data_IF_291771998171
#
_entry.id   IF_291771998171
#
_cell.length_a   1.000
_cell.length_b   1.000
_cell.length_c   1.000
_cell.angle_alpha   90.00
_cell.angle_beta   90.00
_cell.angle_gamma   90.00
#
_symmetry.space_group_name_H-M   'P 1'
#
loop_
_entity.id
_entity.type
_entity.pdbx_description
1 polymer ?
#
# COMPACT_ATOMS: atom_id res chain seq x y z
N UNK A 1 44.04 28.53 17.79
CA UNK A 1 42.91 27.77 18.41
C UNK A 1 41.69 27.66 17.75
N UNK A 2 41.39 26.90 16.43
CA UNK A 2 40.61 26.89 15.54
C UNK A 2 39.19 25.50 16.32
N UNK A 3 38.47 26.06 16.73
CA UNK A 3 37.61 24.60 16.96
C UNK A 3 37.28 23.97 15.90
N UNK A 4 37.73 22.57 15.57
CA UNK A 4 37.39 21.37 14.79
C UNK A 4 35.51 21.44 14.93
N UNK A 5 35.07 21.78 13.72
CA UNK A 5 33.61 21.53 13.76
C UNK A 5 33.25 19.83 13.61
N UNK A 6 32.76 19.85 14.72
CA UNK A 6 31.72 18.70 15.22
C UNK A 6 31.22 17.86 13.67
N UNK A 7 31.67 17.16 13.07
CA UNK A 7 31.01 16.10 12.15
C UNK A 7 30.00 15.39 12.81
N UNK A 8 28.60 15.62 13.35
CA UNK A 8 28.04 14.44 13.64
C UNK A 8 27.74 13.91 12.50
N UNK A 9 28.01 12.39 12.39
CA UNK A 9 27.53 11.73 11.63
C UNK A 9 26.52 11.12 12.19
N UNK A 10 25.01 11.52 11.46
CA UNK A 10 23.92 11.31 11.72
C UNK A 10 23.78 10.19 10.55
N UNK A 11 23.56 9.01 11.10
CA UNK A 11 23.67 7.72 10.53
C UNK A 11 22.22 7.73 9.98
N UNK A 12 22.65 7.87 8.63
CA UNK A 12 21.26 7.63 7.98
C UNK A 12 20.08 6.50 7.72
N UNK A 13 19.06 6.65 8.84
CA UNK A 13 18.28 5.27 8.41
C UNK A 13 17.98 5.02 7.36
N UNK A 14 18.39 4.31 6.37
CA UNK A 14 17.61 3.77 5.25
C UNK A 14 16.35 2.51 5.35
N UNK A 15 15.16 3.05 5.90
CA UNK A 15 14.12 2.81 5.32
C UNK A 15 13.40 2.30 4.11
N UNK A 16 13.40 1.17 3.98
CA UNK A 16 12.72 0.77 2.19
C UNK A 16 11.13 0.29 2.83
N UNK A 17 10.75 1.05 2.38
CA UNK A 17 8.68 0.69 1.96
C UNK A 17 8.30 0.59 1.02
N UNK A 18 7.42 -0.23 1.01
CA UNK A 18 6.39 -1.50 -0.41
C UNK A 18 5.18 -0.81 0.26
N UNK A 19 4.54 -0.45 -0.33
CA UNK A 19 2.54 0.32 -0.55
C UNK A 19 2.02 0.10 -1.29
N UNK A 20 0.71 -0.70 -0.84
CA UNK A 20 -0.29 -1.01 -1.93
C UNK A 20 -0.08 -2.30 -2.22
N UNK A 21 0.40 -3.09 -1.70
CA UNK A 21 0.14 -4.85 -1.70
C UNK A 21 -0.99 -5.30 -1.45
N UNK A 22 -2.07 -6.10 -2.28
CA UNK A 22 -2.83 -6.80 -2.14
C UNK A 22 -2.53 -8.17 -1.38
N UNK A 23 -3.31 -8.50 -0.51
CA UNK A 23 -3.19 -9.13 0.13
C UNK A 23 -4.82 -10.22 -0.10
N UNK A 24 -5.67 -10.07 -0.67
CA UNK A 24 -6.51 -10.53 -1.56
C UNK A 24 -7.03 -9.93 -2.85
N UNK A 25 -8.31 -10.79 -3.56
CA UNK A 25 -8.73 -10.53 -4.49
C UNK A 25 -9.60 -9.12 -4.41
N UNK A 26 -10.27 -8.22 -5.38
CA UNK A 26 -10.86 -7.36 -5.21
C UNK A 26 -12.28 -8.02 -4.67
N UNK A 27 -13.04 -7.58 -3.95
CA UNK A 27 -14.53 -7.91 -3.41
C UNK A 27 -15.16 -6.89 -4.25
N UNK A 28 -15.19 -7.14 -5.11
CA UNK A 28 -16.27 -6.61 -6.68
C UNK A 28 -16.97 -7.49 -7.52
N UNK A 29 -17.91 -7.06 -7.88
CA UNK A 29 -18.77 -7.97 -8.61
C UNK A 29 -19.63 -9.43 -8.01
N UNK A 30 -19.09 -10.87 -8.45
CA UNK A 30 -19.45 -11.61 -7.73
C UNK A 30 -18.87 -11.70 -6.34
N UNK A 31 -17.74 -11.13 -6.56
CA UNK A 31 -17.23 -11.94 -4.65
C UNK A 31 -17.37 -10.17 -3.62
N UNK A 32 -18.25 -9.31 -4.38
CA UNK A 32 -19.12 -8.20 -3.22
C UNK A 32 -20.11 -9.38 -2.22
N UNK A 33 -19.46 -9.08 -0.97
CA UNK A 33 -20.39 -9.18 -0.15
C UNK A 33 -19.76 -10.72 0.95
N UNK A 34 -18.52 -11.34 0.00
CA UNK A 34 -18.40 -12.35 0.10
C UNK A 34 -16.88 -12.02 0.96
N UNK A 35 -16.43 -13.33 1.94
CA UNK A 35 -15.52 -13.47 2.20
C UNK A 35 -14.06 -13.28 1.52
N UNK A 36 -13.20 -13.00 2.13
CA UNK A 36 -12.10 -12.26 1.22
C UNK A 36 -10.91 -13.73 0.43
N UNK A 37 -11.36 -13.80 -1.03
CA UNK A 37 -10.47 -14.35 -1.39
C UNK A 37 -8.53 -14.56 -1.50
N UNK A 38 -7.70 -15.16 -1.08
CA UNK A 38 -6.75 -14.93 -0.82
C UNK A 38 -5.94 -14.65 -2.53
N UNK A 39 -4.79 -13.97 -2.32
CA UNK A 39 -4.27 -13.53 -3.96
C UNK A 39 -3.90 -14.26 -4.34
N UNK A 40 -3.15 -14.91 -3.98
CA UNK A 40 -2.37 -16.51 -4.52
C UNK A 40 -3.75 -17.81 -5.20
N UNK A 41 -5.01 -17.46 -5.08
CA UNK A 41 -5.53 -18.34 -5.97
C UNK A 41 -6.16 -17.60 -6.77
N UNK A 42 -6.07 -16.36 -7.03
CA UNK A 42 -5.82 -15.90 -8.57
C UNK A 42 -4.51 -15.40 -9.51
N UNK A 43 -4.70 -16.07 -9.98
CA UNK A 43 -3.30 -16.36 -10.95
C UNK A 43 -3.20 -15.34 -12.08
N UNK A 44 -4.22 -14.12 -12.35
CA UNK A 44 -4.03 -12.91 -12.78
C UNK A 44 -3.38 -11.74 -12.06
N UNK A 45 -3.43 -12.09 -10.67
CA UNK A 45 -3.02 -11.26 -9.37
C UNK A 45 -1.50 -11.86 -8.77
N UNK A 46 -1.48 -13.05 -8.88
CA UNK A 46 -0.33 -13.35 -8.03
C UNK A 46 0.17 -14.57 -9.26
N UNK A 47 1.64 -14.19 -9.99
CA UNK A 47 2.50 -14.72 -10.46
C UNK A 47 3.69 -14.94 -10.31
N UNK A 48 4.44 -15.40 -10.50
CA UNK A 48 5.95 -16.02 -10.14
C UNK A 48 7.01 -14.66 -10.50
N UNK A 49 6.58 -14.49 -11.80
CA UNK A 49 7.43 -13.75 -12.59
C UNK A 49 6.74 -12.06 -12.91
N UNK A 50 5.93 -12.12 -12.01
CA UNK A 50 4.95 -10.74 -12.33
C UNK A 50 5.27 -9.91 -11.07
N UNK A 51 6.03 -8.64 -11.60
CA UNK A 51 6.23 -7.73 -10.60
C UNK A 51 5.59 -6.76 -10.72
N UNK A 52 5.01 -5.71 -9.68
CA UNK A 52 4.63 -4.69 -9.16
C UNK A 52 4.93 -3.52 -8.91
N UNK A 53 4.85 -2.72 -9.12
CA UNK A 53 5.42 -1.26 -8.67
C UNK A 53 4.76 -1.16 -7.10
N UNK A 54 5.21 -1.16 -6.08
CA UNK A 54 4.92 -0.78 -4.71
C UNK A 54 5.73 0.64 -4.04
N UNK A 55 4.96 1.97 -4.62
CA UNK A 55 5.84 3.00 -4.12
C UNK A 55 4.25 3.67 -3.88
N UNK A 56 3.59 3.58 -3.77
CA UNK A 56 2.06 3.81 -3.54
C UNK A 56 1.21 3.63 -2.72
N UNK A 57 -0.04 4.21 -2.21
CA UNK A 57 -1.06 3.38 -1.09
C UNK A 57 -1.63 3.45 -2.41
N UNK A 58 -2.50 2.19 -2.06
CA UNK A 58 -3.58 2.04 -2.85
C UNK A 58 -5.18 2.96 -2.94
N UNK A 59 -5.87 2.52 -3.14
CA UNK A 59 -7.79 3.39 -2.82
C UNK A 59 -7.89 3.03 -1.16
N UNK A 60 -8.52 3.97 -0.18
CA UNK A 60 -9.28 3.30 0.39
C UNK A 60 -10.30 2.79 -0.09
N UNK A 61 -10.77 1.73 0.86
CA UNK A 61 -12.40 1.42 1.08
C UNK A 61 -13.20 2.12 1.03
N UNK A 62 -14.19 2.44 -0.18
CA UNK A 62 -15.46 3.05 -0.17
C UNK A 62 -16.16 3.76 1.44
N UNK A 63 -15.94 4.75 1.74
CA UNK A 63 -16.50 5.55 2.61
C UNK A 63 -16.95 6.76 2.65
N UNK A 64 -17.39 7.71 3.62
CA UNK A 64 -17.50 8.40 3.73
C UNK A 64 -16.43 9.76 4.79
N UNK A 65 -15.57 10.72 3.92
CA UNK A 65 -14.96 11.06 4.56
C UNK A 65 -15.22 12.03 5.96
N UNK A 66 -14.70 11.62 6.98
CA UNK A 66 -15.33 12.01 8.48
C UNK A 66 -15.29 14.30 8.34
N UNK A 67 -14.27 14.39 7.42
CA UNK A 67 -13.91 15.88 7.34
C UNK A 67 -14.77 16.72 6.45
N UNK A 68 -14.42 16.10 5.08
CA UNK A 68 -14.64 16.82 4.04
C UNK A 68 -16.71 16.39 3.57
N UNK A 69 -16.66 15.73 4.42
CA UNK A 69 -18.63 14.98 4.00
C UNK A 69 -18.49 14.15 3.12
N UNK A 70 -17.74 14.07 1.57
CA UNK A 70 -18.05 13.67 0.72
C UNK A 70 -17.77 11.74 0.66
N UNK A 71 -18.28 11.25 -0.29
CA UNK A 71 -18.11 9.70 -0.38
C UNK A 71 -16.22 10.20 -0.93
N UNK A 72 -15.37 9.18 -0.45
CA UNK A 72 -14.12 8.26 -1.02
C UNK A 72 -13.82 7.51 -1.07
N UNK A 73 -12.78 6.89 -1.91
CA UNK A 73 -12.50 5.40 -2.02
C UNK A 73 -13.19 4.47 -3.03
N UNK A 74 -12.41 3.38 -3.11
CA UNK A 74 -13.20 2.51 -4.10
C UNK A 74 -13.07 0.75 -3.17
N UNK A 75 -13.99 0.11 -4.51
CA UNK A 75 -13.87 -1.15 -3.80
C UNK A 75 -12.70 -2.23 -3.97
N UNK A 76 -11.83 -1.73 -4.47
CA UNK A 76 -10.62 -2.58 -4.91
C UNK A 76 -9.34 -1.78 -4.35
#
# INVERSE_FOLDING_TARGET
MNKSMNRINICMLQIITYKGIRYAAPPTGNLRWSRPVPVWKDSTLCQREHRRRVTKFGSPCFQVNPFTKQFEGKED
#
